data_IF_246902313464
#
_entry.id   IF_246902313464
#
_cell.length_a   1.000
_cell.length_b   1.000
_cell.length_c   1.000
_cell.angle_alpha   90.00
_cell.angle_beta   90.00
_cell.angle_gamma   90.00
#
_symmetry.space_group_name_H-M   'P 1'
#
loop_
_entity.id
_entity.type
_entity.pdbx_description
1 polymer ?
#
# COMPACT_ATOMS: atom_id res chain seq x y z
N UNK A 1 -4.93 31.78 10.57
CA UNK A 1 -5.33 30.71 11.21
C UNK A 1 -4.06 29.73 11.25
N UNK A 2 -3.55 29.47 12.41
CA UNK A 2 -2.63 28.30 12.63
C UNK A 2 -2.83 26.98 11.84
N UNK A 3 -2.49 26.46 11.44
CA UNK A 3 -3.09 25.19 11.04
C UNK A 3 -2.60 24.21 11.85
N UNK A 4 -3.44 23.57 12.33
CA UNK A 4 -3.56 22.24 13.59
C UNK A 4 -1.85 21.47 12.78
N UNK A 5 -1.10 21.46 13.39
CA UNK A 5 0.62 20.42 12.90
C UNK A 5 0.36 19.36 13.24
N UNK A 6 0.32 17.97 12.71
CA UNK A 6 -0.10 16.81 13.23
C UNK A 6 1.34 16.47 13.57
N UNK A 7 1.85 16.55 15.08
CA UNK A 7 3.27 16.38 14.87
C UNK A 7 4.13 15.09 14.89
N UNK A 8 3.07 14.07 14.31
CA UNK A 8 3.44 12.71 13.88
C UNK A 8 2.29 11.89 14.08
N UNK A 9 2.30 11.31 12.61
CA UNK A 9 1.00 10.91 12.08
C UNK A 9 1.11 8.80 11.82
N UNK A 10 0.42 8.43 12.10
CA UNK A 10 0.10 6.91 11.51
C UNK A 10 -0.09 6.61 10.41
N UNK A 11 0.24 6.42 9.03
CA UNK A 11 -0.46 6.53 7.89
C UNK A 11 -1.07 4.79 7.70
N UNK A 12 -2.44 4.60 7.20
CA UNK A 12 -3.15 3.39 6.75
C UNK A 12 -3.21 3.35 5.41
N UNK A 13 -3.02 2.90 4.79
CA UNK A 13 -3.16 2.87 3.05
C UNK A 13 -3.37 1.35 3.24
N UNK A 14 -4.31 0.84 2.28
CA UNK A 14 -5.45 -0.04 1.47
C UNK A 14 -5.38 -0.14 0.03
N UNK A 15 -4.61 -1.06 -0.45
CA UNK A 15 -4.67 -1.49 -1.81
C UNK A 15 -3.87 -0.05 -2.38
N UNK A 16 -4.78 0.50 -3.59
CA UNK A 16 -3.91 1.65 -4.24
C UNK A 16 -3.37 2.82 -3.27
N UNK A 17 -3.86 2.96 -2.13
CA UNK A 17 -3.52 4.08 -1.01
C UNK A 17 -2.27 3.39 -0.62
N UNK A 18 -1.51 2.73 -0.72
CA UNK A 18 -0.12 1.83 -0.36
C UNK A 18 0.92 2.43 -1.16
N UNK A 19 0.07 3.07 -2.25
CA UNK A 19 1.05 3.90 -3.51
C UNK A 19 1.57 5.57 -2.63
N UNK A 20 0.06 6.03 -2.28
CA UNK A 20 -0.08 7.40 -1.67
C UNK A 20 0.55 7.40 -0.51
N UNK A 21 0.78 6.48 0.10
CA UNK A 21 1.53 6.63 1.37
C UNK A 21 2.39 6.31 1.09
N UNK A 22 3.22 5.27 0.13
CA UNK A 22 4.71 5.01 0.32
C UNK A 22 5.23 6.86 0.01
N UNK A 23 4.55 7.43 -1.48
CA UNK A 23 4.88 8.79 -2.04
C UNK A 23 5.31 9.83 -0.83
N UNK A 24 3.59 10.05 -0.41
CA UNK A 24 3.80 10.77 0.91
C UNK A 24 4.89 10.62 2.15
N UNK A 25 5.26 9.21 2.60
CA UNK A 25 6.10 9.24 3.53
C UNK A 25 7.57 9.78 3.30
N UNK A 26 7.97 9.31 1.81
CA UNK A 26 9.35 9.99 1.30
C UNK A 26 9.34 11.04 0.81
N UNK A 27 8.06 12.25 0.45
CA UNK A 27 8.08 13.38 0.47
C UNK A 27 8.47 14.26 1.42
N UNK A 28 7.07 13.84 3.14
CA UNK A 28 7.14 14.80 4.10
C UNK A 28 8.07 13.65 5.53
N UNK A 29 8.94 13.13 5.49
CA UNK A 29 9.13 12.15 6.41
C UNK A 29 9.21 12.49 8.03
N UNK A 30 9.50 13.89 8.02
CA UNK A 30 8.80 14.68 9.35
C UNK A 30 7.73 14.50 9.87
N UNK A 31 6.63 14.34 9.07
CA UNK A 31 5.06 14.26 9.10
C UNK A 31 4.77 13.06 9.12
N UNK A 32 5.13 12.08 9.50
CA UNK A 32 5.20 10.61 9.31
C UNK A 32 5.72 9.79 10.64
N UNK A 33 5.02 9.19 11.17
CA UNK A 33 5.89 7.92 12.47
C UNK A 33 5.95 6.84 12.15
N UNK A 34 5.00 6.53 11.87
CA UNK A 34 4.72 5.03 11.06
C UNK A 34 3.63 4.80 9.70
N UNK A 35 3.95 3.43 9.23
CA UNK A 35 3.07 3.05 8.32
C UNK A 35 2.31 1.92 8.27
N UNK A 36 1.15 1.65 8.37
CA UNK A 36 0.30 0.27 8.37
C UNK A 36 -0.15 0.09 6.74
N UNK A 37 0.17 -0.93 5.78
CA UNK A 37 -0.25 -1.44 4.50
C UNK A 37 -1.52 -2.40 4.73
N UNK A 38 -2.24 -2.27 4.06
CA UNK A 38 -3.12 -3.51 3.68
C UNK A 38 -3.50 -3.98 2.51
N UNK A 39 -2.96 -5.10 2.05
CA UNK A 39 -3.02 -5.98 1.02
C UNK A 39 -2.72 -4.64 -0.27
N UNK A 40 -1.46 -3.88 -0.13
CA UNK A 40 -1.51 -2.71 -0.93
C UNK A 40 -1.06 -2.99 -2.00
N UNK A 41 -1.11 -1.98 -3.23
CA UNK A 41 -0.61 -2.07 -4.46
C UNK A 41 0.84 -1.19 -4.22
N UNK A 42 2.06 -2.64 -4.83
CA UNK A 42 3.12 -1.93 -4.78
C UNK A 42 3.34 -1.57 -6.04
N UNK A 43 4.76 -0.44 -6.27
CA UNK A 43 5.25 0.02 -7.63
C UNK A 43 5.25 -1.59 -8.74
N UNK A 44 6.11 -2.59 -8.22
CA UNK A 44 5.77 -3.68 -9.12
C UNK A 44 4.66 -4.37 -9.29
N UNK A 45 3.82 -4.51 -8.63
CA UNK A 45 2.24 -4.70 -9.20
C UNK A 45 1.71 -3.71 -10.50
N UNK A 46 1.99 -2.85 -10.77
CA UNK A 46 1.60 -1.82 -12.05
C UNK A 46 2.27 -1.71 -12.69
N UNK A 47 3.81 -2.54 -12.74
CA UNK A 47 4.96 -3.02 -13.79
C UNK A 47 4.28 -3.95 -14.26
N UNK A 48 3.56 -5.17 -13.60
CA UNK A 48 2.81 -6.41 -13.92
C UNK A 48 1.92 -6.27 -14.69
N UNK A 49 1.14 -5.29 -13.90
CA UNK A 49 -0.50 -5.25 -14.73
C UNK A 49 -0.02 -4.57 -16.33
N UNK A 50 0.89 -3.50 -16.06
CA UNK A 50 1.05 -3.24 -17.77
C UNK A 50 1.75 -3.94 -18.34
N UNK A 51 2.51 -5.23 -17.71
CA UNK A 51 2.92 -5.85 -18.90
C UNK A 51 2.08 -6.99 -19.15
N UNK A 52 0.82 -7.30 -18.51
CA UNK A 52 0.10 -8.30 -18.79
C UNK A 52 -1.31 -8.36 -19.42
N UNK A 53 -1.39 -7.33 -19.65
CA UNK A 53 -2.71 -6.91 -20.50
C UNK A 53 -2.68 -7.59 -22.04
N UNK A 54 -3.14 -8.83 -21.47
CA UNK A 54 -3.59 -9.78 -23.12
C UNK A 54 -4.25 -8.86 -24.09
N UNK A 55 -4.61 -8.62 -25.57
CA UNK A 55 -5.27 -8.18 -26.41
C UNK A 55 -6.74 -8.12 -25.56
N UNK A 56 -7.35 -9.41 -25.69
CA UNK A 56 -8.41 -9.65 -25.20
C UNK A 56 -9.30 -8.83 -23.67
N UNK A 57 -8.03 -8.66 -22.86
CA UNK A 57 -8.55 -7.99 -21.62
C UNK A 57 -8.56 -6.33 -21.87
N UNK A 58 -7.42 -6.11 -22.92
CA UNK A 58 -7.54 -4.56 -23.61
C UNK A 58 -8.98 -4.20 -24.24
N UNK A 59 -9.14 -5.18 -25.01
CA UNK A 59 -10.67 -4.96 -25.27
C UNK A 59 -11.82 -5.34 -24.62
N UNK A 60 -12.03 -6.43 -23.43
CA UNK A 60 -12.51 -5.97 -22.84
C UNK A 60 -12.90 -4.30 -22.07
N UNK A 61 -11.77 -4.38 -21.18
CA UNK A 61 -11.76 -3.21 -20.80
C UNK A 61 -12.60 -1.67 -21.37
N UNK A 62 -12.26 -2.33 -22.71
CA UNK A 62 -12.57 -0.69 -23.47
C UNK A 62 -14.11 -1.01 -23.75
N UNK A 63 -14.46 -1.90 -24.20
CA UNK A 63 -16.02 -2.13 -24.15
C UNK A 63 -16.38 -1.69 -22.65
N UNK A 64 -16.28 -2.24 -21.51
CA UNK A 64 -16.84 -1.64 -19.88
C UNK A 64 -16.43 -0.01 -19.46
N UNK A 65 -15.33 0.02 -20.04
CA UNK A 65 -15.82 1.87 -20.19
C UNK A 65 -16.25 2.78 -21.08
N UNK A 66 -16.48 2.12 -22.43
CA UNK A 66 -17.43 2.46 -23.10
C UNK A 66 -18.93 2.42 -22.71
N UNK A 67 -19.64 1.59 -22.28
CA UNK A 67 -20.64 1.22 -21.42
C UNK A 67 -21.20 2.30 -20.43
N UNK A 68 -19.93 1.87 -19.06
CA UNK A 68 -20.05 2.29 -17.99
C UNK A 68 -19.93 4.15 -17.98
N UNK A 69 -19.31 4.48 -19.13
CA UNK A 69 -17.82 6.11 -18.78
C UNK A 69 -16.99 5.65 -18.43
N UNK A 70 -15.93 6.23 -18.82
CA UNK A 70 -14.68 6.42 -18.33
C UNK A 70 -15.04 7.68 -17.35
N UNK A 71 -14.45 7.24 -15.93
CA UNK A 71 -13.81 8.13 -15.06
C UNK A 71 -12.74 8.98 -15.61
N UNK A 72 -12.89 9.94 -15.28
CA UNK A 72 -11.83 11.10 -16.23
C UNK A 72 -11.12 11.43 -15.01
N UNK A 73 -11.44 11.14 -13.22
CA UNK A 73 -10.79 11.04 -12.13
C UNK A 73 -10.63 9.62 -11.87
N UNK A 74 -10.68 8.96 -12.35
CA UNK A 74 -10.51 7.59 -11.55
C UNK A 74 -8.86 7.36 -11.24
N UNK A 75 -8.70 6.69 -10.32
CA UNK A 75 -7.95 6.58 -9.38
C UNK A 75 -6.31 5.76 -10.03
N UNK A 76 -6.72 4.82 -11.21
CA UNK A 76 -5.91 4.16 -12.18
C UNK A 76 -5.63 5.25 -13.42
N UNK A 77 -5.91 6.31 -13.49
CA UNK A 77 -5.61 7.13 -14.81
C UNK A 77 -3.91 7.83 -14.51
N UNK A 78 -3.42 8.02 -12.98
CA UNK A 78 -2.66 8.53 -12.70
C UNK A 78 -1.37 7.36 -11.94
N UNK A 79 -1.89 6.09 -11.71
CA UNK A 79 -0.64 5.09 -10.95
C UNK A 79 0.45 5.06 -11.56
N UNK A 80 0.78 5.40 -13.11
CA UNK A 80 2.02 5.27 -13.26
C UNK A 80 2.85 6.42 -12.94
N UNK A 81 2.11 7.32 -12.91
CA UNK A 81 2.70 8.93 -12.15
C UNK A 81 3.48 9.15 -11.17
N UNK A 82 2.63 8.19 -10.47
CA UNK A 82 2.34 7.86 -8.71
C UNK A 82 3.96 7.14 -8.52
N UNK A 83 4.06 6.16 -9.32
CA UNK A 83 5.14 5.22 -9.44
C UNK A 83 6.58 5.79 -9.83
N UNK A 84 6.45 6.78 -10.84
CA UNK A 84 7.20 7.73 -11.47
C UNK A 84 7.91 8.57 -10.15
N UNK A 85 7.17 9.04 -9.73
CA UNK A 85 6.95 10.58 -8.52
C UNK A 85 8.04 9.27 -7.17
N UNK A 86 7.39 8.13 -7.12
CA UNK A 86 8.23 7.89 -6.01
C UNK A 86 9.71 7.03 -6.12
N UNK A 87 10.18 6.57 -7.67
CA UNK A 87 11.07 6.65 -8.42
C UNK A 87 12.13 7.68 -7.98
N UNK A 88 11.33 8.67 -8.25
CA UNK A 88 12.42 10.50 -8.15
C UNK A 88 12.41 10.21 -6.89
N UNK A 89 11.91 10.02 -5.84
CA UNK A 89 11.76 10.69 -4.49
C UNK A 89 12.94 9.93 -3.49
N UNK A 90 12.77 10.47 -2.55
CA UNK A 90 14.30 10.03 -1.66
C UNK A 90 14.00 8.73 -0.84
N UNK A 91 14.88 8.06 -0.39
CA UNK A 91 14.62 6.76 0.37
C UNK A 91 13.63 7.12 1.42
N UNK A 92 12.66 5.80 1.68
CA UNK A 92 12.02 5.64 2.40
C UNK A 92 12.31 6.29 4.10
N UNK A 93 11.56 6.85 4.89
CA UNK A 93 12.01 7.27 6.38
C UNK A 93 12.61 5.97 7.10
N UNK A 94 13.42 6.06 8.22
CA UNK A 94 13.54 4.68 8.92
C UNK A 94 11.95 4.98 9.99
N UNK A 95 10.76 4.65 9.66
CA UNK A 95 9.72 4.44 10.33
C UNK A 95 9.02 3.13 10.23
N UNK A 96 8.24 2.80 11.87
CA UNK A 96 8.11 1.52 11.45
C UNK A 96 7.00 1.11 9.98
N UNK A 97 7.19 0.22 10.07
CA UNK A 97 6.51 -0.46 8.37
C UNK A 97 5.74 -1.76 9.04
N UNK A 98 4.43 -1.73 8.83
CA UNK A 98 3.99 -3.37 8.69
C UNK A 98 2.69 -3.44 7.57
N UNK A 99 3.03 -4.31 6.59
CA UNK A 99 2.56 -4.95 5.36
C UNK A 99 1.04 -5.96 5.74
N UNK A 100 0.23 -6.00 6.03
CA UNK A 100 -0.81 -6.96 6.10
C UNK A 100 -1.33 -7.41 4.76
N UNK A 101 -1.05 -8.73 4.58
CA UNK A 101 -1.34 -9.08 2.94
C UNK A 101 -2.56 -10.47 3.08
N UNK A 102 -3.53 -10.31 2.31
CA UNK A 102 -4.32 -11.01 2.08
C UNK A 102 -3.73 -12.50 1.81
N UNK A 103 -3.82 -13.56 2.27
CA UNK A 103 -3.27 -14.90 2.33
C UNK A 103 -4.03 -15.91 1.53
N UNK A 104 -5.33 -15.48 0.88
CA UNK A 104 -6.24 -15.99 -0.18
C UNK A 104 -5.86 -15.36 -1.21
N UNK A 105 -6.32 -15.64 -2.55
CA UNK A 105 -5.89 -15.21 -4.12
C UNK A 105 -6.97 -14.11 -3.93
N UNK A 106 -6.49 -12.49 -3.85
CA UNK A 106 -7.36 -11.83 -4.09
C UNK A 106 -7.78 -12.09 -5.90
N UNK A 107 -9.14 -11.69 -6.20
CA UNK A 107 -9.75 -12.32 -7.39
C UNK A 107 -8.65 -13.40 -8.02
N UNK A 108 -9.26 -14.40 -8.17
CA UNK A 108 -7.84 -15.43 -8.47
C UNK A 108 -8.60 -15.37 -9.74
N UNK A 109 -9.15 -14.86 -10.49
CA UNK A 109 -9.75 -14.73 -12.08
C UNK A 109 -8.90 -13.54 -12.75
N UNK A 110 -8.42 -12.83 -11.75
CA UNK A 110 -7.74 -11.38 -12.48
C UNK A 110 -6.30 -10.90 -12.20
N UNK A 111 -5.86 -11.37 -11.21
CA UNK A 111 -4.52 -11.25 -10.83
C UNK A 111 -3.78 -12.87 -11.14
N UNK A 112 -2.30 -13.22 -11.89
CA UNK A 112 -1.59 -14.00 -12.00
C UNK A 112 -0.37 -13.60 -10.20
N UNK A 113 -1.25 -14.98 -9.80
CA UNK A 113 0.08 -15.32 -8.76
C UNK A 113 0.10 -14.91 -7.09
N UNK A 114 -1.18 -15.13 -6.27
CA UNK A 114 -0.42 -14.80 -4.90
C UNK A 114 0.64 -14.61 -4.51
N UNK A 115 1.74 -15.75 -4.97
CA UNK A 115 3.38 -15.66 -4.74
C UNK A 115 4.11 -14.53 -5.30
N UNK A 116 3.95 -13.92 -6.33
CA UNK A 116 4.46 -12.30 -6.84
C UNK A 116 3.34 -11.19 -5.75
N UNK A 117 2.50 -11.46 -5.56
CA UNK A 117 1.36 -10.61 -4.45
C UNK A 117 2.54 -10.31 -3.01
N UNK A 118 2.57 -11.95 -2.34
CA UNK A 118 3.40 -12.11 -0.91
C UNK A 118 4.86 -11.32 -1.15
N UNK A 119 5.39 -11.09 -2.50
CA UNK A 119 6.75 -11.19 -2.13
C UNK A 119 6.72 -9.37 -2.67
N UNK A 120 6.14 -8.91 -3.41
CA UNK A 120 5.68 -7.22 -3.28
C UNK A 120 5.53 -6.51 -1.80
N UNK A 121 4.72 -7.42 -1.29
CA UNK A 121 4.25 -6.75 -0.07
C UNK A 121 5.50 -6.80 1.09
N UNK A 122 5.98 -8.27 1.02
CA UNK A 122 7.79 -8.21 1.18
C UNK A 122 8.84 -7.08 1.11
N UNK A 123 8.64 -6.51 -0.19
CA UNK A 123 9.69 -5.71 -0.73
C UNK A 123 8.97 -4.02 0.03
N UNK A 124 7.35 -3.96 -0.06
CA UNK A 124 6.97 -2.86 0.90
C UNK A 124 7.40 -2.85 2.31
N UNK A 125 7.51 -3.83 2.53
CA UNK A 125 7.43 -4.05 4.42
C UNK A 125 9.48 -3.68 4.20
N UNK A 126 10.31 -4.41 3.45
CA UNK A 126 11.59 -3.94 3.59
C UNK A 126 11.76 -2.80 2.98
N UNK A 127 11.02 -1.79 2.61
CA UNK A 127 11.63 -0.22 2.35
C UNK A 127 11.82 0.44 3.55
N UNK A 128 11.70 -0.40 5.04
CA UNK A 128 12.30 0.58 6.33
C UNK A 128 12.62 -0.92 6.99
N UNK A 129 13.85 -0.80 7.49
CA UNK A 129 14.60 -1.63 8.07
C UNK A 129 13.62 -2.08 10.11
N UNK A 130 12.59 -1.47 9.96
CA UNK A 130 11.66 -1.65 11.11
C UNK A 130 10.13 -2.62 10.66
N UNK A 131 10.60 -2.83 9.16
CA UNK A 131 9.82 -3.24 8.41
C UNK A 131 9.12 -5.06 8.75
N UNK A 132 8.01 -5.27 8.77
CA UNK A 132 7.62 -6.39 8.95
C UNK A 132 6.50 -6.89 7.79
N UNK A 133 6.45 -8.34 7.22
CA UNK A 133 4.98 -8.68 6.62
C UNK A 133 4.39 -9.29 7.61
N UNK A 134 2.91 -9.37 7.81
CA UNK A 134 1.89 -10.51 8.15
C UNK A 134 0.68 -10.56 7.70
N UNK A 135 0.59 -12.26 7.28
CA UNK A 135 -0.32 -12.70 6.66
C UNK A 135 -1.23 -13.05 7.40
N UNK A 136 -2.62 -11.90 7.22
CA UNK A 136 -3.86 -12.38 6.86
C UNK A 136 -4.47 -13.66 6.38
N UNK A 137 -4.29 -14.85 6.79
CA UNK A 137 -4.17 -16.06 6.06
C UNK A 137 -5.93 -16.12 5.52
N UNK A 138 -6.84 -15.75 6.29
CA UNK A 138 -8.27 -16.17 6.03
C UNK A 138 -8.64 -15.23 5.22
N UNK A 139 -7.61 -14.03 5.15
CA UNK A 139 -8.61 -12.80 4.00
C UNK A 139 -8.24 -12.59 2.83
N UNK A 140 -9.01 -11.94 1.83
CA UNK A 140 -8.35 -11.72 0.11
C UNK A 140 -7.86 -10.31 0.35
N UNK A 141 -8.48 -9.65 -0.57
CA UNK A 141 -8.18 -8.17 -0.23
C UNK A 141 -8.38 -7.10 0.39
N UNK A 142 -9.44 -7.51 1.22
CA UNK A 142 -10.09 -6.83 2.24
C UNK A 142 -9.59 -7.28 3.98
N UNK A 143 -8.53 -7.30 4.28
CA UNK A 143 -8.18 -7.70 5.79
C UNK A 143 -8.98 -6.93 6.60
N UNK A 144 -9.19 -6.00 6.67
CA UNK A 144 -10.31 -5.00 7.23
C UNK A 144 -11.37 -5.29 7.94
N UNK A 145 -11.73 -5.88 6.72
CA UNK A 145 -13.35 -6.67 6.92
C UNK A 145 -13.31 -8.23 7.04
N UNK A 146 -12.42 -8.89 6.98
CA UNK A 146 -12.31 -10.01 7.17
C UNK A 146 -11.94 -10.69 8.17
N UNK A 147 -10.82 -10.04 8.28
CA UNK A 147 -9.90 -10.43 10.11
C UNK A 147 -9.39 -9.34 10.34
N UNK A 148 -10.13 -7.84 10.55
CA UNK A 148 -10.11 -6.82 11.12
C UNK A 148 -9.19 -6.74 12.35
N UNK A 149 -9.34 -7.92 13.52
CA UNK A 149 -7.97 -8.33 14.35
C UNK A 149 -6.83 -8.29 13.88
N UNK A 150 -6.61 -8.94 12.74
CA UNK A 150 -5.43 -8.95 12.37
C UNK A 150 -4.79 -7.43 12.01
N UNK A 151 -6.27 -6.42 11.70
CA UNK A 151 -5.36 -5.12 11.22
C UNK A 151 -5.17 -4.17 11.97
N UNK A 152 -6.13 -4.33 13.04
CA UNK A 152 -6.18 -3.73 14.79
C UNK A 152 -4.87 -4.29 15.48
N UNK A 153 -4.26 -5.40 15.35
CA UNK A 153 -2.98 -5.62 15.87
C UNK A 153 -1.84 -4.79 15.47
N UNK A 154 -2.05 -4.79 14.13
CA UNK A 154 -0.68 -4.03 12.87
C UNK A 154 -0.86 -2.56 13.76
N UNK A 155 -1.79 -2.30 13.11
CA UNK A 155 -1.53 -0.60 13.68
C UNK A 155 -1.68 -0.53 15.23
N UNK A 156 -2.00 -1.25 16.51
CA UNK A 156 -1.24 -1.50 17.48
C UNK A 156 0.01 -1.81 17.72
N UNK A 157 0.97 -2.64 17.11
CA UNK A 157 1.91 -3.05 17.19
C UNK A 157 2.81 -1.76 16.49
N UNK A 158 2.46 -1.40 15.25
CA UNK A 158 3.14 0.01 14.66
C UNK A 158 2.98 1.37 15.43
N UNK A 159 2.08 1.15 16.72
CA UNK A 159 2.24 3.11 17.62
C UNK A 159 3.08 2.26 18.56
N UNK A 160 3.15 1.19 19.23
CA UNK A 160 3.96 0.56 20.10
C UNK A 160 5.67 0.90 19.75
N UNK A 161 5.92 0.63 18.81
CA UNK A 161 7.06 0.97 18.04
C UNK A 161 7.63 2.14 17.94
N UNK A 162 6.91 2.95 17.70
CA UNK A 162 6.51 4.79 17.99
C UNK A 162 6.60 5.48 19.04
N UNK A 163 6.05 4.54 19.80
CA UNK A 163 6.34 5.17 21.25
C UNK A 163 7.45 5.16 22.02
N UNK A 164 7.96 3.69 21.82
CA UNK A 164 9.35 3.33 22.28
C UNK A 164 10.51 4.16 21.83
N UNK A 165 10.21 4.72 20.68
CA UNK A 165 11.59 5.57 20.44
C UNK A 165 11.81 7.23 20.27
N UNK A 166 10.58 7.50 21.36
CA UNK A 166 10.46 8.51 22.04
C UNK A 166 11.03 8.70 23.32
N UNK A 167 10.35 7.62 24.22
CA UNK A 167 11.26 7.55 25.18
C UNK A 167 13.00 7.24 25.26
N UNK A 168 13.48 6.98 24.06
CA UNK A 168 14.79 6.78 23.69
C UNK A 168 15.47 8.15 23.24
N UNK A 169 14.96 8.74 22.89
CA UNK A 169 15.34 10.54 22.49
C UNK A 169 15.64 11.14 23.56
N UNK A 170 14.76 11.61 24.40
CA UNK A 170 14.87 12.27 25.63
C UNK A 170 15.43 11.67 26.83
#
# INVERSE_FOLDING_TARGET
MAAHRVDAALLVGHSLGGLLVNLFARSFPGEVSGVVLLDATAPEDVSVMAAHQSTFQRVAQRVLDAVLGKDKFGETEHVTRTVDLINQAGPFPDIPLIAVTGGKPAMAWATPALAARGEHQRQLAALSPRGKQIIASRSGHFPQFTEPEVVVQAVREAMSVMMNNVDRTT
#
